data_IF_465364637720
#
_entry.id   IF_465364637720
#
_cell.length_a   1.000
_cell.length_b   1.000
_cell.length_c   1.000
_cell.angle_alpha   90.00
_cell.angle_beta   90.00
_cell.angle_gamma   90.00
#
_symmetry.space_group_name_H-M   'P 1'
#
loop_
_entity.id
_entity.type
_entity.pdbx_description
1 polymer ?
#
# COMPACT_ATOMS: atom_id res chain seq x y z
N UNK A 1 -5.56 -1.74 7.42
CA UNK A 1 -6.40 -1.55 8.24
C UNK A 1 -6.97 -2.66 8.75
N UNK A 2 -8.20 -2.93 8.14
CA UNK A 2 -8.60 -4.35 8.68
C UNK A 2 -8.30 -5.70 8.99
N UNK A 3 -7.21 -6.12 8.51
CA UNK A 3 -6.46 -7.30 8.66
C UNK A 3 -5.83 -7.27 9.90
N UNK A 4 -5.47 -5.87 10.75
CA UNK A 4 -5.16 -5.87 12.25
C UNK A 4 -5.69 -5.27 12.66
N UNK A 5 -7.49 -4.72 12.59
CA UNK A 5 -8.12 -4.79 13.40
C UNK A 5 -8.22 -3.18 14.17
N UNK A 6 -7.47 -2.48 12.89
CA UNK A 6 -7.56 -1.27 13.58
C UNK A 6 -8.05 -0.10 12.23
N UNK A 7 -8.86 1.15 12.80
CA UNK A 7 -9.30 2.05 11.87
C UNK A 7 -8.61 2.48 10.81
N UNK A 8 -6.98 2.84 11.43
CA UNK A 8 -5.97 3.79 10.34
C UNK A 8 -4.36 3.00 10.95
N UNK A 9 -3.70 2.72 9.90
CA UNK A 9 -2.13 2.32 9.96
C UNK A 9 -1.67 3.71 10.47
N UNK A 10 -0.70 3.43 11.36
CA UNK A 10 0.25 4.79 11.90
C UNK A 10 1.14 5.12 11.11
N UNK A 11 1.74 5.94 10.99
CA UNK A 11 2.71 6.49 10.09
C UNK A 11 4.03 5.41 10.38
N UNK A 12 4.92 5.20 9.03
CA UNK A 12 6.11 4.05 9.31
C UNK A 12 5.40 2.78 9.42
N UNK A 13 4.41 2.45 9.37
CA UNK A 13 3.94 1.24 9.56
C UNK A 13 4.00 0.61 8.14
N UNK A 14 4.87 -0.78 8.43
CA UNK A 14 5.14 -1.56 6.95
C UNK A 14 4.05 -2.78 6.70
N UNK A 15 4.00 -2.57 5.68
CA UNK A 15 2.66 -3.68 5.23
C UNK A 15 3.99 -4.88 4.25
N UNK A 16 3.37 -6.16 4.46
CA UNK A 16 4.21 -7.15 4.21
C UNK A 16 4.08 -7.69 3.56
N UNK A 17 4.45 -8.70 2.83
CA UNK A 17 4.15 -9.47 1.75
C UNK A 17 2.98 -10.85 2.46
N UNK A 18 3.68 -10.97 3.53
CA UNK A 18 2.44 -12.05 5.12
C UNK A 18 1.16 -11.13 5.08
N UNK A 19 0.89 -9.80 5.37
CA UNK A 19 -0.33 -9.04 5.40
C UNK A 19 -0.98 -9.52 4.07
N UNK A 20 -0.33 -9.19 3.31
CA UNK A 20 -0.90 -9.38 1.34
C UNK A 20 -1.51 -10.94 0.83
N UNK A 21 -1.01 -11.87 1.68
CA UNK A 21 -1.14 -13.16 1.49
C UNK A 21 -2.26 -13.39 2.52
N UNK A 22 -2.10 -13.15 3.82
CA UNK A 22 -3.25 -13.09 5.13
C UNK A 22 -4.62 -12.23 4.49
N UNK A 23 -4.73 -11.38 4.18
CA UNK A 23 -5.46 -10.65 3.13
C UNK A 23 -6.49 -11.33 2.30
N UNK A 24 -5.88 -12.04 1.26
CA UNK A 24 -6.11 -12.68 0.42
C UNK A 24 -6.74 -13.73 0.89
N UNK A 25 -6.07 -14.57 1.58
CA UNK A 25 -6.55 -15.86 2.12
C UNK A 25 -8.12 -15.80 2.64
N UNK A 26 -8.20 -14.54 3.12
CA UNK A 26 -9.71 -14.45 4.20
C UNK A 26 -10.62 -13.84 2.95
N UNK A 27 -10.36 -13.87 2.24
CA UNK A 27 -10.85 -13.35 0.84
C UNK A 27 -11.25 -14.32 0.09
N UNK A 28 -10.27 -15.68 0.01
CA UNK A 28 -10.47 -17.02 -0.99
C UNK A 28 -9.83 -16.06 -1.96
N UNK A 29 -9.18 -14.69 -2.65
CA UNK A 29 -8.48 -14.89 -3.72
C UNK A 29 -7.12 -15.09 -3.69
N UNK A 30 -6.03 -15.02 -4.60
CA UNK A 30 -4.84 -14.75 -4.93
C UNK A 30 -4.50 -13.21 -6.34
N UNK A 31 -3.35 -13.01 -6.25
CA UNK A 31 -2.74 -11.52 -6.74
C UNK A 31 -2.35 -12.74 -8.05
N UNK A 32 -2.39 -11.84 -9.26
CA UNK A 32 -1.93 -12.55 -10.46
C UNK A 32 -1.40 -11.84 -11.47
N UNK A 33 -1.09 -12.02 -12.65
CA UNK A 33 -0.25 -11.26 -13.71
C UNK A 33 -1.57 -9.95 -14.63
N UNK A 34 -1.48 -9.27 -14.12
CA UNK A 34 -2.49 -8.11 -14.60
C UNK A 34 -3.60 -7.45 -14.00
N UNK A 35 -3.24 -8.14 -12.61
CA UNK A 35 -4.59 -7.71 -11.42
C UNK A 35 -3.83 -6.46 -11.12
N UNK A 36 -5.11 -5.71 -10.48
CA UNK A 36 -4.62 -4.61 -9.60
C UNK A 36 -4.88 -4.66 -8.08
N UNK A 37 -3.80 -4.21 -7.67
CA UNK A 37 -3.60 -4.92 -5.74
C UNK A 37 -3.52 -3.21 -5.36
N UNK A 38 -4.43 -2.96 -4.67
CA UNK A 38 -4.93 -1.95 -3.73
C UNK A 38 -4.66 -2.22 -2.00
N UNK A 39 -4.46 -1.22 -1.72
CA UNK A 39 -3.83 -1.11 0.04
C UNK A 39 -4.38 0.24 0.44
N UNK A 40 -5.94 -0.47 1.17
CA UNK A 40 -6.68 0.80 2.34
C UNK A 40 -6.24 0.28 3.86
N UNK A 41 -5.02 1.71 4.00
CA UNK A 41 -4.57 1.91 5.09
C UNK A 41 -5.67 2.75 6.23
N UNK A 42 -6.04 3.42 5.70
CA UNK A 42 -7.44 3.81 6.43
C UNK A 42 -6.42 6.01 6.40
N UNK A 43 -5.37 5.82 6.11
CA UNK A 43 -4.87 7.04 5.86
C UNK A 43 -5.65 7.97 4.86
N UNK A 44 -6.05 8.23 4.39
CA UNK A 44 -6.99 8.73 3.45
C UNK A 44 -8.18 9.61 4.25
N UNK A 45 -8.31 8.98 5.89
CA UNK A 45 -9.15 9.82 6.62
C UNK A 45 -8.69 10.71 7.12
N UNK A 46 -7.20 11.35 7.03
CA UNK A 46 -6.72 12.66 7.24
C UNK A 46 -6.64 13.57 6.16
N UNK A 47 -7.43 13.46 4.85
CA UNK A 47 -7.64 14.43 3.77
C UNK A 47 -7.92 15.53 4.08
N UNK A 48 -8.65 15.64 5.08
CA UNK A 48 -9.00 17.30 5.55
C UNK A 48 -8.25 17.71 6.58
N UNK A 49 -7.32 17.37 6.80
CA UNK A 49 -6.24 17.82 7.85
C UNK A 49 -4.73 17.48 6.97
N UNK A 50 -4.63 18.31 5.94
CA UNK A 50 -3.05 18.53 5.32
C UNK A 50 -1.54 18.20 6.17
N UNK A 51 -2.13 18.99 7.12
CA UNK A 51 -0.72 18.94 8.07
C UNK A 51 -0.41 17.06 8.75
N UNK A 52 -1.30 16.24 9.18
CA UNK A 52 -1.63 15.37 9.81
C UNK A 52 -1.02 14.68 8.38
N UNK A 53 -2.38 14.82 6.97
CA UNK A 53 -1.69 13.68 6.11
C UNK A 53 -0.35 13.78 5.80
N UNK A 54 0.59 14.54 5.74
CA UNK A 54 1.69 14.85 4.70
C UNK A 54 3.08 14.40 5.92
N UNK A 55 2.52 14.59 7.28
CA UNK A 55 3.70 14.31 8.64
C UNK A 55 4.23 13.24 8.01
N UNK A 56 3.57 11.79 7.33
CA UNK A 56 4.20 10.54 7.21
C UNK A 56 3.24 9.61 6.22
N UNK A 57 3.11 8.54 6.50
CA UNK A 57 2.45 7.69 6.44
C UNK A 57 2.17 6.15 6.67
N UNK A 58 1.87 5.33 6.39
CA UNK A 58 2.08 4.11 6.45
C UNK A 58 2.51 3.43 4.91
N UNK A 59 2.71 2.12 4.71
CA UNK A 59 2.53 1.89 3.15
C UNK A 59 3.42 0.71 2.91
N UNK A 60 3.44 -0.43 1.61
CA UNK A 60 4.30 -1.25 1.03
C UNK A 60 5.05 -0.89 1.36
N UNK A 61 6.08 -2.32 1.55
CA UNK A 61 7.66 -1.79 2.23
C UNK A 61 8.36 -2.58 1.01
N UNK A 62 9.59 -2.83 0.70
CA UNK A 62 10.30 -2.92 -0.47
C UNK A 62 9.86 -4.64 -0.60
N UNK A 63 10.07 -5.66 0.43
CA UNK A 63 9.62 -6.82 0.18
C UNK A 63 8.66 -6.99 -0.61
N UNK A 64 7.44 -5.83 -0.09
CA UNK A 64 5.96 -6.21 -0.77
C UNK A 64 6.10 -6.02 -2.25
N UNK A 65 6.77 -5.06 -2.20
CA UNK A 65 6.92 -4.09 -4.02
C UNK A 65 7.37 -5.88 -4.84
N UNK A 66 8.14 -6.03 -4.06
CA UNK A 66 9.19 -7.68 -4.68
C UNK A 66 7.98 -8.74 -4.85
N UNK A 67 7.19 -8.71 -4.26
CA UNK A 67 6.26 -9.90 -4.42
C UNK A 67 5.44 -9.32 -4.97
N UNK A 68 4.88 -8.39 -5.42
CA UNK A 68 3.78 -7.65 -6.38
C UNK A 68 4.61 -8.14 -7.80
N UNK A 69 6.04 -7.57 -7.77
CA UNK A 69 6.80 -7.68 -9.11
C UNK A 69 6.90 -9.11 -9.35
N UNK A 70 7.23 -10.20 -8.53
CA UNK A 70 6.95 -11.29 -9.04
C UNK A 70 5.55 -11.87 -9.43
N UNK A 71 4.83 -11.45 -8.84
CA UNK A 71 3.02 -12.09 -8.77
C UNK A 71 2.93 -11.19 -10.94
N UNK A 72 3.61 -9.98 -11.18
CA UNK A 72 3.44 -9.55 -12.31
C UNK A 72 2.24 -8.66 -12.51
N UNK A 73 1.34 -8.46 -11.27
CA UNK A 73 0.76 -7.36 -11.10
C UNK A 73 1.06 -5.81 -12.06
N UNK A 74 -0.43 -5.54 -12.39
CA UNK A 74 -0.28 -4.42 -13.67
C UNK A 74 -0.16 -3.03 -12.94
N UNK A 75 -1.07 -3.25 -11.93
CA UNK A 75 -0.69 -1.74 -11.21
C UNK A 75 -0.99 -1.65 -9.52
N UNK A 76 -0.57 -1.64 -8.82
CA UNK A 76 -1.23 -0.77 -7.32
C UNK A 76 -1.34 0.20 -6.69
N UNK A 77 -1.58 0.36 -6.03
CA UNK A 77 -2.13 1.70 -5.03
C UNK A 77 -2.34 1.69 -3.59
N UNK A 78 -1.95 2.84 -2.97
CA UNK A 78 -2.57 3.24 -1.67
C UNK A 78 -3.89 4.67 -1.37
N UNK A 79 -4.18 4.78 -0.12
CA UNK A 79 -4.49 6.09 -0.15
C UNK A 79 -3.72 6.77 0.94
N UNK A 80 -2.95 7.12 0.41
CA UNK A 80 -1.28 7.81 0.91
C UNK A 80 -0.76 8.38 0.02
N UNK A 81 -0.49 9.83 0.62
CA UNK A 81 0.11 11.04 -0.36
C UNK A 81 1.32 9.87 -1.31
N UNK A 82 2.05 9.55 -1.05
CA UNK A 82 3.18 8.86 -1.82
C UNK A 82 2.82 7.34 -1.48
N UNK A 83 3.54 6.47 -1.80
CA UNK A 83 3.43 4.86 -1.80
C UNK A 83 4.84 4.21 -1.06
N UNK A 84 4.60 3.98 0.23
CA UNK A 84 5.32 3.37 0.82
C UNK A 84 5.86 4.01 2.15
N UNK A 85 6.30 3.57 3.52
CA UNK A 85 6.17 4.09 4.71
C UNK A 85 7.04 5.19 4.89
N UNK A 86 6.53 6.22 5.36
CA UNK A 86 7.02 7.59 6.15
C UNK A 86 6.96 7.76 7.53
N UNK A 87 8.12 7.22 8.00
CA UNK A 87 9.49 7.15 7.78
C UNK A 87 9.79 6.14 6.91
N UNK A 88 11.07 6.02 6.44
CA UNK A 88 11.21 4.73 5.52
C UNK A 88 11.85 3.78 6.19
N UNK A 89 11.60 2.34 5.85
CA UNK A 89 12.26 1.59 5.92
C UNK A 89 13.89 1.38 6.32
N UNK A 90 14.17 2.14 5.09
CA UNK A 90 15.98 2.23 6.03
C UNK A 90 16.12 4.22 5.11
N UNK A 91 16.71 4.77 6.35
CA UNK A 91 16.75 6.01 6.02
C UNK A 91 17.71 6.77 4.93
N UNK A 92 18.54 5.71 4.27
CA UNK A 92 19.31 6.16 2.94
C UNK A 92 18.40 5.84 1.83
N UNK A 93 17.71 5.09 2.17
CA UNK A 93 16.47 4.75 0.62
C UNK A 93 15.29 5.46 0.54
N UNK A 94 15.19 7.06 1.05
CA UNK A 94 13.76 7.24 0.87
C UNK A 94 13.17 7.28 -0.65
N UNK A 95 11.68 6.89 -0.31
CA UNK A 95 10.98 6.46 -1.84
C UNK A 95 12.01 5.14 -2.65
N UNK A 96 12.42 4.38 -2.07
CA UNK A 96 12.83 3.23 -2.59
C UNK A 96 11.80 2.21 -3.54
N UNK A 97 10.58 2.31 -2.98
CA UNK A 97 9.50 1.29 -3.17
C UNK A 97 8.94 1.46 -4.25
N UNK A 98 8.67 2.65 -4.51
CA UNK A 98 7.62 3.31 -5.88
C UNK A 98 8.31 3.10 -7.02
N UNK A 99 10.31 3.65 -6.66
CA UNK A 99 11.31 3.74 -7.09
C UNK A 99 11.55 2.11 -8.06
N UNK A 100 11.58 1.32 -7.40
CA UNK A 100 11.86 -0.66 -7.13
C UNK A 100 10.31 -0.74 -8.18
N UNK A 101 9.09 -0.54 -7.87
CA UNK A 101 7.86 -0.46 -8.81
C UNK A 101 8.18 -0.33 -10.32
N UNK A 102 8.27 0.95 -10.18
CA UNK A 102 7.75 1.69 -11.50
C UNK A 102 9.22 1.54 -12.87
N UNK A 103 10.61 1.91 -12.02
CA UNK A 103 12.00 1.79 -12.76
C UNK A 103 12.19 0.37 -13.17
N UNK A 104 11.84 -0.21 -11.94
CA UNK A 104 12.74 -1.83 -11.92
C UNK A 104 11.86 -2.82 -13.13
N UNK A 105 10.59 -2.71 -12.55
CA UNK A 105 9.49 -3.79 -12.74
C UNK A 105 8.53 -3.43 -13.69
N UNK A 106 8.35 -1.80 -13.90
CA UNK A 106 7.31 -1.14 -14.81
C UNK A 106 5.77 -1.34 -14.43
N UNK A 107 5.66 -1.72 -12.62
CA UNK A 107 4.69 -1.58 -12.40
C UNK A 107 3.75 0.01 -12.20
N UNK A 108 2.67 0.01 -12.54
CA UNK A 108 2.08 1.19 -12.34
C UNK A 108 1.72 1.88 -10.77
N UNK A 109 2.21 3.03 -10.37
CA UNK A 109 1.64 3.00 -8.84
C UNK A 109 0.80 4.34 -8.74
N UNK A 110 -0.13 4.20 -7.55
CA UNK A 110 -1.27 4.80 -7.80
C UNK A 110 -0.95 5.41 -6.24
N UNK A 111 -1.49 6.62 -6.05
CA UNK A 111 -1.70 7.34 -5.02
C UNK A 111 -2.52 8.41 -4.77
N UNK A 112 -2.73 8.53 -3.36
CA UNK A 112 -4.16 9.44 -2.98
C UNK A 112 -5.19 8.93 -3.26
N UNK A 113 -5.50 7.81 -3.36
CA UNK A 113 -6.63 6.96 -3.57
C UNK A 113 -7.75 6.75 -2.35
N UNK A 114 -9.41 7.19 -3.09
CA UNK A 114 -10.35 7.18 -2.29
C UNK A 114 -10.75 5.79 -1.78
N UNK A 115 -10.48 4.72 -1.02
CA UNK A 115 -10.82 3.36 -1.11
C UNK A 115 -11.45 3.14 -0.18
N UNK A 116 -12.03 3.69 0.57
CA UNK A 116 -12.96 3.35 1.74
C UNK A 116 -14.23 2.99 1.27
N UNK A 117 -14.99 3.54 0.73
CA UNK A 117 -16.11 3.12 -0.34
C UNK A 117 -16.67 1.42 -0.51
N UNK A 118 -15.10 1.72 -1.29
CA UNK A 118 -14.96 0.47 -2.03
C UNK A 118 -14.50 -0.85 -1.09
N UNK A 119 -13.38 -0.45 0.04
CA UNK A 119 -13.16 -1.54 1.34
C UNK A 119 -14.70 -1.54 1.78
N UNK A 120 -15.74 -0.48 2.32
CA UNK A 120 -16.67 -0.91 2.80
C UNK A 120 -17.44 -1.94 1.71
N UNK A 121 -17.82 -1.65 0.86
CA UNK A 121 -18.31 -2.70 -0.23
C UNK A 121 -17.87 -4.39 0.05
N UNK A 122 -16.58 -4.45 0.23
CA UNK A 122 -16.07 -5.87 0.87
C UNK A 122 -15.22 -6.16 -1.07
N UNK A 123 -14.56 -5.23 -1.95
CA UNK A 123 -13.86 -5.32 -2.79
C UNK A 123 -12.46 -5.84 -3.06
#
# INVERSE_FOLDING_TARGET
>A
AALRDVPRLEAGDVITPADAESALARAGLAAGPGDAVLFHTGWGALWDDPAAYVAGEPGPGLALAEWLAERRVALTGCDTWSYGPVPPEDPDEPFVVPQTLNVRHGVVVLENLTLTELAEAGA
#
